data_IF_826719245988
#
_entry.id   IF_826719245988
#
_cell.length_a   1.000
_cell.length_b   1.000
_cell.length_c   1.000
_cell.angle_alpha   90.00
_cell.angle_beta   90.00
_cell.angle_gamma   90.00
#
_symmetry.space_group_name_H-M   'P 1'
#
loop_
_entity.id
_entity.type
_entity.pdbx_description
1 polymer ?
#
# COMPACT_ATOMS: atom_id res chain seq x y z
N UNK A 1 18.50 -13.43 -8.29
CA UNK A 1 18.89 -14.95 -8.41
C UNK A 1 19.14 -14.80 -10.18
N UNK A 2 17.96 -14.97 -10.88
CA UNK A 2 18.21 -15.06 -12.53
C UNK A 2 18.44 -14.01 -13.46
N UNK A 3 18.55 -12.50 -13.09
CA UNK A 3 19.14 -11.47 -13.42
C UNK A 3 20.57 -11.70 -13.53
N UNK A 4 21.18 -12.34 -12.40
CA UNK A 4 22.64 -12.10 -12.25
C UNK A 4 23.17 -13.52 -12.84
N UNK A 5 22.13 -14.55 -12.82
CA UNK A 5 23.30 -15.58 -13.69
C UNK A 5 23.09 -15.52 -15.39
N UNK A 6 22.30 -14.84 -16.24
CA UNK A 6 22.15 -14.11 -17.31
C UNK A 6 23.23 -13.52 -17.46
N UNK A 7 23.45 -12.13 -16.51
CA UNK A 7 24.69 -11.37 -16.62
C UNK A 7 25.61 -12.15 -16.68
N UNK A 8 26.08 -12.80 -15.85
CA UNK A 8 27.34 -13.37 -15.54
C UNK A 8 27.30 -14.28 -17.01
N UNK A 9 26.57 -14.79 -17.37
CA UNK A 9 26.44 -15.84 -19.07
C UNK A 9 26.69 -14.92 -19.89
N UNK A 10 26.45 -13.72 -20.11
CA UNK A 10 26.90 -12.82 -21.07
C UNK A 10 28.04 -12.17 -21.18
N UNK A 11 28.91 -12.07 -19.64
CA UNK A 11 30.22 -11.56 -19.61
C UNK A 11 30.83 -12.83 -20.07
N UNK A 12 30.77 -14.10 -19.65
CA UNK A 12 31.29 -15.54 -19.71
C UNK A 12 31.62 -15.77 -21.12
N UNK A 13 30.17 -15.39 -21.90
CA UNK A 13 30.15 -14.86 -23.49
C UNK A 13 31.03 -14.76 -24.37
N UNK A 14 30.54 -12.91 -23.46
CA UNK A 14 32.21 -11.87 -24.35
C UNK A 14 33.04 -11.77 -24.22
N UNK A 15 33.46 -12.35 -23.10
CA UNK A 15 34.93 -13.01 -22.75
C UNK A 15 35.58 -14.41 -23.67
N UNK A 16 34.55 -15.22 -23.99
CA UNK A 16 34.71 -16.33 -25.17
C UNK A 16 34.86 -16.08 -26.51
N UNK A 17 33.81 -14.68 -26.73
CA UNK A 17 34.00 -14.28 -28.17
C UNK A 17 35.81 -13.93 -28.25
N UNK A 18 36.06 -12.95 -27.38
CA UNK A 18 37.05 -12.38 -27.32
C UNK A 18 38.22 -12.99 -27.11
N UNK A 19 38.34 -14.10 -26.81
CA UNK A 19 39.63 -15.06 -26.47
C UNK A 19 39.46 -16.35 -28.33
N UNK A 20 38.53 -16.35 -28.88
CA UNK A 20 38.41 -16.84 -29.90
C UNK A 20 38.66 -15.75 -31.17
N UNK A 21 38.80 -14.35 -30.90
CA UNK A 21 38.50 -13.24 -32.47
C UNK A 21 40.30 -13.59 -32.33
N UNK A 22 41.12 -14.16 -32.13
CA UNK A 22 42.05 -14.24 -33.25
C UNK A 22 43.05 -13.00 -33.65
N UNK A 23 43.92 -12.12 -33.02
CA UNK A 23 45.16 -11.14 -33.65
C UNK A 23 44.53 -10.62 -34.46
N UNK A 24 43.84 -10.24 -35.14
CA UNK A 24 43.62 -9.24 -36.20
C UNK A 24 42.54 -8.17 -35.89
N UNK A 25 42.04 -7.87 -34.78
CA UNK A 25 41.12 -6.82 -34.46
C UNK A 25 42.16 -5.50 -33.73
N UNK A 26 42.08 -4.56 -34.18
CA UNK A 26 42.57 -3.27 -33.54
C UNK A 26 42.57 -3.78 -31.94
N UNK A 27 42.36 -3.25 -31.18
CA UNK A 27 42.24 -2.92 -29.55
C UNK A 27 41.08 -2.63 -29.34
N UNK A 28 40.78 -1.25 -30.28
CA UNK A 28 40.05 0.03 -29.88
C UNK A 28 38.56 -0.73 -30.45
N UNK A 29 38.80 -1.14 -31.78
CA UNK A 29 37.70 -2.09 -32.42
C UNK A 29 36.81 -3.00 -31.19
N UNK A 30 37.53 -3.74 -30.72
CA UNK A 30 37.47 -4.87 -29.64
C UNK A 30 37.12 -4.19 -28.35
N UNK A 31 37.64 -3.31 -28.01
CA UNK A 31 37.25 -2.46 -26.54
C UNK A 31 35.74 -1.70 -26.52
N UNK A 32 35.80 -1.10 -28.03
CA UNK A 32 33.89 -0.51 -28.43
C UNK A 32 33.34 -2.11 -28.31
N UNK A 33 33.69 -3.05 -29.28
CA UNK A 33 32.43 -4.04 -29.22
C UNK A 33 31.81 -4.69 -27.51
N UNK A 34 33.43 -5.06 -26.48
CA UNK A 34 33.04 -5.32 -25.87
C UNK A 34 32.52 -4.60 -24.51
N UNK A 35 32.35 -3.38 -24.52
CA UNK A 35 31.24 -2.11 -23.93
C UNK A 35 29.91 -2.15 -24.76
N UNK A 36 29.52 -2.05 -25.85
CA UNK A 36 28.38 -1.74 -26.90
C UNK A 36 27.90 -2.98 -26.12
N UNK A 37 28.04 -4.64 -26.67
CA UNK A 37 27.73 -5.49 -26.40
C UNK A 37 26.80 -5.93 -25.02
N UNK A 38 27.43 -5.04 -23.69
CA UNK A 38 26.70 -5.84 -22.74
C UNK A 38 25.53 -4.24 -22.17
N UNK A 39 25.82 -3.06 -22.92
CA UNK A 39 24.90 -1.82 -22.83
C UNK A 39 23.90 -2.29 -23.65
N UNK A 40 23.89 -2.88 -24.70
CA UNK A 40 22.99 -2.73 -26.13
C UNK A 40 22.06 -4.27 -25.40
N UNK A 41 22.29 -5.18 -24.31
CA UNK A 41 22.17 -6.30 -23.97
C UNK A 41 20.93 -5.37 -21.98
N UNK A 42 21.93 -4.80 -21.85
CA UNK A 42 21.30 -4.01 -20.85
C UNK A 42 20.05 -3.25 -20.82
N UNK A 43 19.92 -2.47 -22.20
CA UNK A 43 18.92 -1.58 -22.54
C UNK A 43 17.40 -2.50 -22.41
N UNK A 44 17.86 -3.74 -23.61
CA UNK A 44 17.00 -4.51 -24.08
C UNK A 44 16.16 -5.89 -22.60
N UNK A 45 17.40 -5.63 -21.57
CA UNK A 45 16.77 -6.68 -20.46
C UNK A 45 15.99 -5.31 -19.33
N UNK A 46 16.28 -4.58 -19.47
CA UNK A 46 15.45 -2.87 -18.63
C UNK A 46 14.39 -2.80 -20.00
N UNK A 47 14.22 -2.95 -20.97
CA UNK A 47 13.14 -2.82 -21.15
C UNK A 47 11.75 -3.75 -21.25
N UNK A 48 12.56 -5.13 -21.22
CA UNK A 48 11.41 -6.01 -21.41
C UNK A 48 11.47 -6.27 -19.78
N UNK A 49 12.00 -5.31 -18.94
CA UNK A 49 11.19 -5.61 -17.01
C UNK A 49 10.34 -4.58 -17.00
N UNK A 50 10.59 -3.53 -17.50
CA UNK A 50 10.07 -2.12 -17.25
C UNK A 50 8.44 -2.35 -18.36
N UNK A 51 8.63 -3.21 -19.57
CA UNK A 51 7.26 -3.69 -19.94
C UNK A 51 6.58 -4.23 -19.38
N UNK A 52 6.56 -5.16 -18.52
CA UNK A 52 5.00 -5.63 -17.80
C UNK A 52 4.43 -4.19 -17.10
N UNK A 53 5.35 -4.11 -16.06
CA UNK A 53 4.78 -2.34 -15.12
C UNK A 53 4.73 -1.45 -15.79
N UNK A 54 5.31 -0.80 -16.74
CA UNK A 54 4.58 0.09 -17.81
C UNK A 54 2.86 -0.40 -18.34
N UNK A 55 2.82 -1.41 -18.72
CA UNK A 55 1.79 -1.84 -19.28
C UNK A 55 0.86 -1.70 -18.04
N UNK A 56 1.28 -2.53 -16.85
CA UNK A 56 0.15 -2.72 -15.84
C UNK A 56 -0.13 -1.16 -15.19
N UNK A 57 0.37 -0.10 -14.66
CA UNK A 57 0.27 0.89 -15.20
C UNK A 57 -0.55 1.90 -15.59
N UNK A 58 -0.50 1.43 -17.48
CA UNK A 58 -1.57 2.29 -18.00
C UNK A 58 -2.42 1.65 -17.99
N UNK A 59 -2.74 0.03 -17.85
CA UNK A 59 -4.05 -0.41 -17.98
C UNK A 59 -5.05 -0.06 -16.03
N UNK A 60 -4.21 -0.28 -14.86
CA UNK A 60 -4.76 0.56 -14.11
C UNK A 60 -5.25 1.63 -14.06
N UNK A 61 -4.41 2.76 -14.90
CA UNK A 61 -5.11 4.14 -15.25
C UNK A 61 -6.21 3.88 -16.23
N UNK A 62 -6.26 3.12 -17.02
CA UNK A 62 -7.64 2.95 -17.40
C UNK A 62 -8.83 2.60 -17.40
N UNK A 63 -8.35 1.26 -16.56
CA UNK A 63 -9.42 1.22 -15.02
C UNK A 63 -10.39 2.10 -14.68
N UNK A 64 -9.50 2.86 -13.98
CA UNK A 64 -9.62 4.18 -12.79
C UNK A 64 -10.01 5.08 -13.49
N UNK A 65 -9.71 5.34 -14.83
CA UNK A 65 -10.02 6.37 -15.29
C UNK A 65 -12.14 6.25 -15.66
N UNK A 66 -12.40 5.14 -16.03
CA UNK A 66 -13.82 5.07 -15.49
C UNK A 66 -14.63 4.93 -14.27
N UNK A 67 -13.63 5.23 -13.20
CA UNK A 67 -14.56 4.72 -11.75
C UNK A 67 -14.99 6.66 -11.85
N UNK A 68 -16.15 7.26 -11.35
CA UNK A 68 -16.27 8.19 -10.96
C UNK A 68 -15.35 8.56 -9.22
N UNK A 69 -15.09 10.11 -9.33
CA UNK A 69 -13.78 10.41 -8.31
C UNK A 69 -14.27 9.83 -6.76
N UNK A 70 -15.54 10.03 -6.85
CA UNK A 70 -16.42 9.68 -5.73
C UNK A 70 -16.15 8.19 -5.18
N UNK A 71 -16.38 7.25 -6.30
CA UNK A 71 -16.13 6.22 -5.75
C UNK A 71 -14.64 5.71 -5.66
N UNK A 72 -14.00 6.14 -6.92
CA UNK A 72 -12.19 5.93 -6.38
C UNK A 72 -11.70 6.10 -5.00
N UNK A 73 -11.97 6.95 -4.08
CA UNK A 73 -11.94 7.88 -2.49
C UNK A 73 -12.54 6.26 -2.16
N UNK A 74 -13.39 5.60 -2.36
CA UNK A 74 -13.76 4.29 -1.55
C UNK A 74 -13.02 2.81 -2.07
N UNK A 75 -12.69 3.14 -2.98
CA UNK A 75 -12.48 1.52 -4.14
C UNK A 75 -10.82 1.10 -2.80
N UNK A 76 -10.00 2.07 -2.18
CA UNK A 76 -8.92 1.30 -1.55
C UNK A 76 -9.54 0.80 -0.29
N UNK A 77 -10.84 1.28 0.81
CA UNK A 77 -11.34 0.97 2.03
C UNK A 77 -11.66 -0.44 1.32
N UNK A 78 -13.13 -0.89 -0.26
CA UNK A 78 -13.36 -1.76 -0.39
C UNK A 78 -12.46 -3.08 -0.38
N UNK A 79 -11.03 -3.12 -0.71
CA UNK A 79 -9.98 -3.96 -0.92
C UNK A 79 -9.30 -4.03 0.19
N UNK A 80 -9.49 -3.16 1.33
CA UNK A 80 -9.27 -3.84 2.41
C UNK A 80 -10.33 -4.17 3.71
N UNK A 81 -11.40 -5.12 3.01
CA UNK A 81 -12.45 -4.97 3.78
C UNK A 81 -13.16 -4.36 4.58
N UNK A 82 -13.56 -2.94 4.45
CA UNK A 82 -13.33 -1.76 5.37
C UNK A 82 -14.91 -0.98 4.93
N UNK A 83 -15.88 -1.08 6.27
CA UNK A 83 -17.21 -0.76 5.94
C UNK A 83 -17.04 0.55 6.31
N UNK A 84 -17.03 1.24 4.68
CA UNK A 84 -17.14 2.61 4.14
C UNK A 84 -18.00 3.21 5.11
N UNK A 85 -19.54 2.92 4.90
CA UNK A 85 -20.49 3.44 5.66
C UNK A 85 -20.52 4.09 7.01
N UNK A 86 -19.87 2.74 7.66
CA UNK A 86 -19.58 3.29 9.38
C UNK A 86 -18.84 4.19 9.28
N UNK A 87 -17.39 4.38 8.91
CA UNK A 87 -16.20 5.51 9.03
C UNK A 87 -16.86 6.88 8.53
N UNK A 88 -17.80 7.43 7.79
CA UNK A 88 -18.42 8.23 7.44
C UNK A 88 -19.25 8.59 8.60
N UNK A 89 -20.37 7.61 8.55
CA UNK A 89 -21.24 7.55 9.92
C UNK A 89 -20.60 7.94 10.90
N UNK A 90 -19.54 7.52 11.51
CA UNK A 90 -18.53 7.92 12.53
C UNK A 90 -17.67 9.25 12.40
N UNK A 91 -17.27 9.64 11.36
CA UNK A 91 -16.53 11.12 11.08
C UNK A 91 -17.96 12.18 11.36
N UNK A 92 -19.37 12.01 11.01
CA UNK A 92 -20.09 12.98 11.21
C UNK A 92 -20.09 13.38 12.99
N UNK A 93 -20.34 12.09 13.64
CA UNK A 93 -20.25 12.37 15.55
C UNK A 93 -19.60 12.59 15.72
N UNK A 94 -18.30 12.28 15.67
CA UNK A 94 -16.44 12.52 16.03
C UNK A 94 -16.31 13.82 15.85
N UNK A 95 -16.43 14.94 17.20
CA UNK A 95 -15.69 16.43 15.97
C UNK A 95 -14.18 15.97 15.93
N UNK A 96 -14.53 17.05 14.90
CA UNK A 96 -12.76 17.18 14.31
C UNK A 96 -11.57 17.50 15.27
N UNK A 97 -10.46 16.47 15.78
CA UNK A 97 -9.41 16.59 16.12
C UNK A 97 -9.88 16.06 17.60
N UNK A 98 -10.98 15.38 18.07
CA UNK A 98 -11.08 14.45 18.84
C UNK A 98 -9.84 13.33 18.84
N UNK A 99 -9.19 13.55 20.31
CA UNK A 99 -8.34 11.82 20.62
C UNK A 99 -9.88 10.73 20.19
N UNK A 100 -9.36 9.57 19.33
CA UNK A 100 -9.89 8.57 19.33
C UNK A 100 -9.34 7.17 19.42
N UNK A 101 -9.55 6.21 19.81
CA UNK A 101 -8.85 4.52 19.87
C UNK A 101 -10.00 4.04 19.34
N UNK A 102 -9.64 3.18 18.42
CA UNK A 102 -9.85 1.81 17.17
C UNK A 102 -10.48 0.49 18.20
N UNK A 103 -11.03 0.05 18.47
CA UNK A 103 -11.46 -1.36 18.93
C UNK A 103 -11.29 -2.06 18.04
N UNK A 104 -11.00 -3.85 17.87
CA UNK A 104 -9.95 -3.83 17.16
C UNK A 104 -10.42 -3.84 15.57
N UNK A 105 -10.09 -3.31 14.62
CA UNK A 105 -9.84 -3.96 13.50
C UNK A 105 -8.61 -4.52 12.95
N UNK A 106 -8.03 -5.09 12.03
CA UNK A 106 -7.05 -5.42 11.36
C UNK A 106 -5.76 -4.09 10.72
N UNK A 107 -4.70 -4.68 11.14
CA UNK A 107 -4.09 -3.62 10.67
C UNK A 107 -4.10 -2.72 9.38
N UNK A 108 -4.29 -2.88 8.38
CA UNK A 108 -5.39 -2.47 7.12
C UNK A 108 -6.25 -1.57 7.18
N UNK A 109 -7.17 -2.18 8.32
CA UNK A 109 -8.53 -1.12 8.18
C UNK A 109 -8.01 -0.40 9.90
N UNK A 110 -6.89 -0.66 10.65
CA UNK A 110 -7.15 0.33 11.71
C UNK A 110 -6.20 2.14 10.88
N UNK A 111 -5.78 1.61 9.70
CA UNK A 111 -4.75 2.76 9.02
C UNK A 111 -5.92 3.41 7.93
N UNK A 112 -6.30 2.38 7.46
CA UNK A 112 -7.72 3.09 6.69
C UNK A 112 -8.50 4.27 7.15
N UNK A 113 -9.23 3.35 8.83
CA UNK A 113 -10.20 4.19 9.22
C UNK A 113 -9.35 5.66 9.86
N UNK A 114 -8.32 5.39 10.42
CA UNK A 114 -7.23 6.53 11.48
C UNK A 114 -7.24 7.84 9.98
N UNK A 115 -6.74 6.90 8.74
CA UNK A 115 -6.61 8.22 7.67
C UNK A 115 -7.81 8.99 7.40
N UNK A 116 -9.66 8.23 6.94
CA UNK A 116 -10.67 8.67 6.40
C UNK A 116 -11.16 9.23 8.25
N UNK A 117 -10.76 9.24 9.14
CA UNK A 117 -11.27 10.27 10.65
C UNK A 117 -10.29 11.44 10.91
N UNK A 118 -9.32 11.96 10.21
CA UNK A 118 -8.44 13.01 10.44
C UNK A 118 -9.31 14.13 10.37
N UNK A 119 -9.15 15.42 10.52
CA UNK A 119 -8.06 15.06 11.66
C UNK A 119 -7.54 14.79 13.08
N UNK A 120 -9.09 13.92 13.18
CA UNK A 120 -8.66 13.20 14.69
C UNK A 120 -7.69 12.37 15.05
N UNK A 121 -7.36 12.56 16.11
CA UNK A 121 -5.66 11.97 16.10
C UNK A 121 -5.98 10.12 16.90
N UNK A 122 -5.55 9.39 16.51
CA UNK A 122 -5.84 8.40 16.49
C UNK A 122 -5.10 8.02 18.21
N UNK A 123 -5.05 7.61 19.30
CA UNK A 123 -4.15 7.54 20.49
C UNK A 123 -3.94 5.45 20.47
N UNK A 124 -2.94 5.00 21.61
CA UNK A 124 -2.89 3.52 21.74
C UNK A 124 -3.41 3.36 22.49
N UNK A 125 -4.29 3.92 23.57
CA UNK A 125 -4.37 2.93 24.97
C UNK A 125 -6.08 3.76 24.80
N UNK A 126 -6.97 2.91 25.27
CA UNK A 126 -8.82 3.64 25.86
C UNK A 126 -8.71 4.92 26.41
N UNK A 127 -7.76 4.76 27.19
CA UNK A 127 -8.01 5.90 28.74
C UNK A 127 -7.39 7.11 27.90
N UNK A 128 -6.65 7.56 26.46
CA UNK A 128 -6.15 8.35 26.18
C UNK A 128 -7.16 9.00 25.30
N UNK A 129 -8.84 8.25 24.80
CA UNK A 129 -9.22 8.97 23.77
C UNK A 129 -10.40 9.38 24.54
N UNK A 130 -10.82 10.67 23.84
CA UNK A 130 -12.00 10.93 24.35
C UNK A 130 -13.43 10.21 23.59
N UNK A 131 -12.97 9.09 22.41
CA UNK A 131 -14.32 8.45 21.40
C UNK A 131 -12.91 7.13 21.20
N UNK A 132 -14.22 6.00 21.73
CA UNK A 132 -13.95 4.76 21.01
C UNK A 132 -14.86 4.50 19.56
N UNK A 133 -14.08 3.93 19.25
CA UNK A 133 -14.43 2.98 17.62
C UNK A 133 -14.56 1.83 17.72
N UNK A 134 -15.43 1.24 17.72
CA UNK A 134 -15.70 0.03 17.78
C UNK A 134 -15.90 -0.31 15.88
N UNK A 135 -15.13 -1.32 15.90
CA UNK A 135 -14.95 -2.11 14.71
C UNK A 135 -14.89 -3.17 14.12
N UNK A 136 -15.81 -3.88 13.89
CA UNK A 136 -16.25 -5.49 13.02
C UNK A 136 -15.86 -5.86 14.93
N UNK A 137 -16.37 -5.32 15.95
CA UNK A 137 -16.41 -5.95 17.23
C UNK A 137 -17.62 -5.21 17.83
N UNK A 138 -18.54 -5.64 18.86
CA UNK A 138 -19.40 -5.27 19.45
C UNK A 138 -18.68 -4.87 21.12
N UNK A 139 -19.33 -3.72 21.17
CA UNK A 139 -19.07 -3.11 22.77
C UNK A 139 -19.45 -4.59 23.52
N UNK A 140 -18.52 -5.13 23.88
CA UNK A 140 -19.12 -5.78 25.59
C UNK A 140 -18.10 -5.51 26.79
N UNK A 141 -18.85 -6.21 27.64
CA UNK A 141 -18.41 -5.54 29.35
C UNK A 141 -16.86 -5.53 29.37
N UNK A 142 -16.27 -6.35 28.68
CA UNK A 142 -15.10 -7.44 29.40
C UNK A 142 -14.22 -6.08 28.42
N UNK A 143 -14.02 -5.58 27.25
CA UNK A 143 -13.33 -4.53 26.75
C UNK A 143 -13.83 -3.04 26.90
N UNK A 144 -15.07 -3.26 27.22
CA UNK A 144 -15.65 -1.87 27.38
C UNK A 144 -15.50 -1.11 28.24
N UNK A 145 -14.76 0.04 28.43
CA UNK A 145 -14.95 0.77 30.19
C UNK A 145 -15.91 1.85 30.05
N UNK A 146 -17.17 0.70 30.08
CA UNK A 146 -18.17 1.74 30.48
C UNK A 146 -18.53 2.56 32.05
N UNK A 147 -17.47 2.26 32.74
CA UNK A 147 -17.42 3.69 33.88
C UNK A 147 -17.03 4.86 32.89
N UNK A 148 -16.22 5.10 32.03
CA UNK A 148 -15.68 6.18 31.68
C UNK A 148 -16.36 6.45 30.22
N UNK A 149 -17.03 5.75 29.56
CA UNK A 149 -17.69 6.19 28.26
C UNK A 149 -19.85 6.22 28.19
N UNK A 150 -20.29 6.98 27.67
CA UNK A 150 -22.04 7.14 27.27
C UNK A 150 -22.09 5.83 26.73
N UNK A 151 -23.43 5.56 26.98
CA UNK A 151 -23.51 4.23 26.45
C UNK A 151 -23.59 4.29 24.54
N UNK A 152 -23.24 3.16 24.12
CA UNK A 152 -22.29 3.01 22.92
C UNK A 152 -23.25 3.04 21.54
N UNK A 153 -23.07 4.63 20.88
CA UNK A 153 -24.13 4.55 19.35
C UNK A 153 -24.06 3.43 18.66
N UNK A 154 -24.91 2.77 18.33
CA UNK A 154 -24.81 1.48 17.14
C UNK A 154 -24.69 2.04 16.10
N UNK A 155 -24.05 1.87 15.01
CA UNK A 155 -24.23 1.92 13.34
C UNK A 155 -25.03 0.12 12.83
N UNK A 156 -24.63 -0.60 13.47
CA UNK A 156 -25.14 -2.13 12.63
C UNK A 156 -24.23 -3.30 14.21
N UNK A 157 -24.71 -4.04 14.09
CA UNK A 157 -24.10 -5.26 14.56
C UNK A 157 -22.51 -4.90 14.53
N UNK A 158 -21.82 -5.02 15.11
CA UNK A 158 -19.81 -4.91 15.59
C UNK A 158 -19.36 -3.37 14.96
N UNK A 159 -20.37 -2.49 14.90
CA UNK A 159 -20.03 -1.11 14.49
C UNK A 159 -20.35 0.00 15.25
N UNK A 160 -19.95 0.61 16.20
CA UNK A 160 -20.46 1.46 17.41
C UNK A 160 -19.17 2.90 17.54
N UNK A 161 -19.45 3.81 17.79
CA UNK A 161 -18.70 4.55 18.44
C UNK A 161 -19.57 4.72 19.85
N UNK A 162 -18.62 5.35 21.09
CA UNK A 162 -19.12 5.86 22.45
C UNK A 162 -18.11 7.20 22.73
N UNK A 163 -18.81 8.22 23.42
CA UNK A 163 -18.23 8.97 23.55
C UNK A 163 -18.26 9.33 25.28
N UNK A 164 -16.65 10.02 25.51
CA UNK A 164 -16.13 9.93 26.96
C UNK A 164 -17.28 10.59 28.06
N UNK A 165 -17.81 10.34 28.86
CA UNK A 165 -18.11 11.02 30.15
C UNK A 165 -17.63 11.79 30.44
N UNK A 166 -18.07 13.18 30.78
CA UNK A 166 -17.68 14.46 31.37
C UNK A 166 -17.61 14.75 32.51
#
# INVERSE_FOLDING_TARGET
MLLFLEVLGVLAGAVLLAALAGQGVSRRSFALGAALVPAALACVLLGASLWPTTRNILAERARNAAIPPAEAQLAPGRSADVEVEFVEWARERIPPGATIHVLPGDEEGFQWITYRLLPSLAVDRPEEAEWLVFYDREPDDEDYPSEDFDDPERFEEGFAVAERDE
#
